data_IF_493704666892
#
_entry.id   IF_493704666892
#
_cell.length_a   1.000
_cell.length_b   1.000
_cell.length_c   1.000
_cell.angle_alpha   90.00
_cell.angle_beta   90.00
_cell.angle_gamma   90.00
#
_symmetry.space_group_name_H-M   'P 1'
#
loop_
_entity.id
_entity.type
_entity.pdbx_description
1 polymer ?
#
# COMPACT_ATOMS: atom_id res chain seq x y z
N UNK A 1 16.00 -24.70 30.81
CA UNK A 1 14.99 -24.24 30.60
C UNK A 1 13.85 -24.60 30.45
N UNK A 2 12.78 -25.15 31.69
CA UNK A 2 11.69 -25.40 31.06
C UNK A 2 10.20 -24.28 30.25
N UNK A 3 10.48 -24.48 29.52
CA UNK A 3 9.82 -23.28 28.50
C UNK A 3 8.23 -23.54 28.07
N UNK A 4 7.50 -24.50 29.32
CA UNK A 4 6.27 -24.64 29.03
C UNK A 4 5.73 -25.21 30.33
N UNK A 5 5.36 -24.55 31.18
CA UNK A 5 4.01 -24.88 32.16
C UNK A 5 2.91 -25.81 32.08
N UNK A 6 3.08 -27.09 32.55
CA UNK A 6 1.89 -27.97 32.75
C UNK A 6 0.35 -27.19 32.61
N UNK A 7 -0.08 -26.07 31.23
CA UNK A 7 -1.42 -25.98 31.22
C UNK A 7 -2.08 -26.95 31.26
N UNK A 8 -3.32 -26.88 31.59
CA UNK A 8 -4.65 -27.73 31.65
C UNK A 8 -5.07 -27.91 30.45
N UNK A 9 -5.68 -28.72 29.50
CA UNK A 9 -6.33 -29.03 28.43
C UNK A 9 -7.48 -28.09 28.55
N UNK A 10 -8.26 -27.53 29.63
CA UNK A 10 -8.93 -26.15 29.33
C UNK A 10 -8.36 -25.16 29.30
N UNK A 11 -7.28 -24.77 29.07
CA UNK A 11 -6.30 -23.59 28.50
C UNK A 11 -5.94 -24.06 27.12
N UNK A 12 -5.99 -25.00 26.63
CA UNK A 12 -5.79 -25.41 25.18
C UNK A 12 -7.06 -25.07 24.29
N UNK A 13 -8.13 -25.74 24.71
CA UNK A 13 -9.64 -25.43 24.65
C UNK A 13 -9.90 -23.78 24.65
N UNK A 14 -9.78 -23.23 25.12
CA UNK A 14 -10.24 -21.65 25.44
C UNK A 14 -9.21 -20.89 25.16
N UNK A 15 -8.18 -21.47 24.20
CA UNK A 15 -6.81 -20.65 23.59
C UNK A 15 -7.70 -21.14 22.06
N UNK A 16 -7.62 -22.37 22.14
CA UNK A 16 -8.54 -22.60 20.65
C UNK A 16 -9.73 -21.91 20.02
N UNK A 17 -10.54 -22.07 21.29
CA UNK A 17 -12.13 -21.71 20.85
C UNK A 17 -12.12 -19.85 20.81
N UNK A 18 -10.72 -19.29 21.64
CA UNK A 18 -10.77 -17.73 21.26
C UNK A 18 -9.84 -17.46 19.92
N UNK A 19 -9.21 -18.18 19.38
CA UNK A 19 -8.16 -18.09 18.31
C UNK A 19 -9.53 -18.22 16.85
N UNK A 20 -10.23 -19.34 16.75
CA UNK A 20 -12.53 -19.38 15.79
C UNK A 20 -12.66 -18.06 16.00
N UNK A 21 -12.96 -17.88 17.50
CA UNK A 21 -14.17 -16.36 17.47
C UNK A 21 -13.25 -15.41 16.71
N UNK A 22 -12.00 -14.98 17.02
CA UNK A 22 -11.24 -14.32 16.76
C UNK A 22 -11.29 -14.18 14.92
N UNK A 23 -11.18 -15.75 14.07
CA UNK A 23 -11.28 -15.60 13.28
C UNK A 23 -12.45 -15.25 12.50
N UNK A 24 -13.86 -15.89 13.12
CA UNK A 24 -14.88 -15.59 12.34
C UNK A 24 -15.06 -14.04 12.67
N UNK A 25 -15.25 -13.59 13.57
CA UNK A 25 -15.16 -11.99 13.74
C UNK A 25 -14.67 -11.42 12.67
N UNK A 26 -13.25 -11.90 12.28
CA UNK A 26 -12.53 -10.97 11.57
C UNK A 26 -13.12 -10.81 10.14
N UNK A 27 -13.66 -12.20 9.92
CA UNK A 27 -14.03 -12.26 8.63
C UNK A 27 -15.69 -12.29 8.39
N UNK A 28 -15.95 -11.85 9.25
CA UNK A 28 -17.59 -11.54 9.56
C UNK A 28 -17.70 -10.01 8.81
N UNK A 29 -16.53 -9.24 8.61
CA UNK A 29 -16.84 -8.04 7.91
C UNK A 29 -16.66 -7.67 6.30
N UNK A 30 -15.98 -9.08 5.62
CA UNK A 30 -15.39 -9.00 4.12
C UNK A 30 -16.64 -8.84 3.53
N UNK A 31 -18.07 -9.33 3.61
CA UNK A 31 -19.26 -9.29 2.87
C UNK A 31 -20.08 -7.71 2.37
N UNK A 32 -19.05 -6.56 2.88
CA UNK A 32 -19.97 -5.17 2.81
C UNK A 32 -19.89 -4.42 1.36
N UNK A 33 -18.35 -5.04 1.11
CA UNK A 33 -18.17 -4.18 -0.63
C UNK A 33 -19.17 -5.43 -1.83
N UNK A 34 -18.90 -6.66 -1.11
CA UNK A 34 -19.78 -7.53 -2.14
C UNK A 34 -21.46 -7.06 -2.40
N UNK A 35 -22.45 -5.97 -0.86
CA UNK A 35 -22.87 -5.74 -1.03
C UNK A 35 -23.39 -4.50 -2.08
N UNK A 36 -22.19 -3.64 -2.27
CA UNK A 36 -22.19 -2.32 -2.60
C UNK A 36 -21.92 -2.64 -4.23
N UNK A 37 -21.66 -3.78 -4.78
CA UNK A 37 -21.57 -4.10 -6.49
C UNK A 37 -20.32 -3.88 -6.53
N UNK A 38 -19.38 -3.54 -5.49
CA UNK A 38 -17.85 -3.39 -5.81
C UNK A 38 -17.07 -4.62 -6.53
N UNK A 39 -16.37 -4.87 -7.34
CA UNK A 39 -15.82 -5.48 -7.93
C UNK A 39 -14.37 -5.86 -6.81
N UNK A 40 -13.87 -6.78 -6.16
CA UNK A 40 -12.67 -6.79 -5.36
C UNK A 40 -12.14 -8.19 -5.10
N UNK A 41 -10.81 -8.05 -4.62
CA UNK A 41 -10.25 -9.37 -4.40
C UNK A 41 -10.75 -10.28 -3.37
N UNK A 42 -11.03 -11.45 -2.75
CA UNK A 42 -11.24 -11.84 -1.70
C UNK A 42 -10.38 -11.68 -0.19
N UNK A 43 -10.58 -10.98 0.42
CA UNK A 43 -10.29 -10.77 1.73
C UNK A 43 -9.39 -11.79 2.18
N UNK A 44 -8.06 -11.85 2.33
CA UNK A 44 -7.51 -13.23 3.29
C UNK A 44 -8.19 -12.72 5.16
N UNK A 45 -8.10 -13.88 5.24
CA UNK A 45 -8.85 -13.62 7.25
C UNK A 45 -7.49 -12.93 7.68
N UNK A 46 -7.49 -12.00 8.45
CA UNK A 46 -7.00 -11.01 9.50
C UNK A 46 -6.04 -10.24 8.59
N UNK A 47 -5.94 -10.50 7.47
CA UNK A 47 -5.02 -9.60 6.79
C UNK A 47 -5.75 -8.93 5.44
N UNK A 48 -6.77 -9.24 5.53
CA UNK A 48 -7.69 -8.57 4.28
C UNK A 48 -6.85 -8.62 2.54
N UNK A 49 -6.74 -7.23 1.87
CA UNK A 49 -6.19 -7.26 0.75
C UNK A 49 -4.81 -6.52 1.09
N UNK A 50 -4.48 -6.69 2.20
CA UNK A 50 -2.94 -5.95 2.29
C UNK A 50 -2.18 -6.19 1.41
N UNK A 51 -1.32 -7.57 1.21
CA UNK A 51 -0.94 -8.08 0.47
C UNK A 51 -1.50 -8.06 -1.21
N UNK A 52 -2.60 -7.78 -1.51
CA UNK A 52 -3.20 -7.21 -2.64
C UNK A 52 -2.49 -5.95 -3.06
N UNK A 53 -2.54 -4.80 -2.38
CA UNK A 53 -2.13 -3.58 -2.08
C UNK A 53 -0.65 -3.29 -2.37
N UNK A 54 0.12 -3.92 -1.50
CA UNK A 54 1.64 -4.26 -1.35
C UNK A 54 2.19 -4.02 -2.80
N UNK A 55 1.30 -5.07 -3.83
CA UNK A 55 1.67 -4.83 -5.07
C UNK A 55 1.60 -3.79 -5.94
N UNK A 56 0.85 -2.89 -4.84
CA UNK A 56 0.54 -1.03 -5.98
C UNK A 56 1.26 0.06 -4.95
N UNK A 57 2.07 -0.12 -3.59
CA UNK A 57 2.71 0.59 -3.54
C UNK A 57 3.94 0.29 -2.27
N UNK A 58 4.99 -0.40 -2.75
CA UNK A 58 6.37 -0.75 -2.67
C UNK A 58 6.90 0.89 -2.22
N UNK A 59 8.13 1.05 -1.99
CA UNK A 59 8.42 2.23 -1.18
C UNK A 59 9.10 3.72 -2.56
N UNK A 60 7.42 3.08 -3.41
CA UNK A 60 6.99 4.37 -4.68
C UNK A 60 6.43 5.89 -3.40
N UNK A 61 6.23 5.91 -1.78
CA UNK A 61 5.87 6.77 -1.09
C UNK A 61 6.58 8.20 -1.25
N UNK A 62 7.97 7.76 -1.63
CA UNK A 62 8.82 9.49 -1.70
C UNK A 62 8.57 9.95 -2.98
N UNK A 63 8.34 8.99 -3.88
CA UNK A 63 8.07 9.98 -5.28
C UNK A 63 6.14 10.12 -5.68
N UNK A 64 5.48 10.34 -4.51
CA UNK A 64 4.21 10.58 -4.52
C UNK A 64 4.19 12.20 -5.55
N UNK A 65 4.95 12.76 -4.96
CA UNK A 65 5.03 14.73 -5.95
C UNK A 65 6.09 14.21 -6.89
N UNK A 66 6.59 13.68 -7.48
CA UNK A 66 7.15 12.74 -8.65
C UNK A 66 6.53 12.85 -9.63
N UNK A 67 6.73 13.75 -10.95
CA UNK A 67 6.05 13.26 -11.87
C UNK A 67 5.83 11.87 -12.76
N UNK A 68 6.55 11.23 -11.85
CA UNK A 68 6.44 9.35 -12.42
C UNK A 68 5.13 9.14 -11.39
N UNK A 69 4.60 9.61 -10.60
CA UNK A 69 3.65 8.91 -9.33
C UNK A 69 2.28 10.21 -9.89
N UNK A 70 2.76 11.53 -9.70
CA UNK A 70 1.31 12.40 -9.89
C UNK A 70 0.44 11.46 -11.00
N UNK A 71 -1.12 11.94 -10.75
CA UNK A 71 -2.01 11.32 -11.33
C UNK A 71 -2.47 12.76 -12.14
N UNK A 72 -3.43 12.50 -12.99
CA UNK A 72 -4.36 13.77 -13.77
C UNK A 72 -3.78 15.11 -13.79
N UNK A 73 -4.29 15.58 -13.34
CA UNK A 73 -3.98 17.48 -13.05
C UNK A 73 -2.78 17.52 -12.22
N UNK A 74 -2.20 16.99 -11.56
CA UNK A 74 -0.91 17.18 -10.16
C UNK A 74 -0.16 16.67 -11.56
N UNK A 75 0.09 15.59 -12.06
CA UNK A 75 1.00 15.86 -13.35
C UNK A 75 1.04 16.50 -14.16
N UNK A 76 -0.48 17.10 -15.21
CA UNK A 76 0.14 18.07 -15.97
C UNK A 76 0.72 19.34 -15.93
N UNK A 77 0.04 19.74 -13.92
CA UNK A 77 1.06 20.59 -13.30
C UNK A 77 2.41 20.98 -13.09
N UNK A 78 2.84 19.65 -13.18
CA UNK A 78 4.32 19.21 -12.87
C UNK A 78 5.13 19.40 -14.14
N UNK A 79 4.75 18.95 -14.99
CA UNK A 79 4.81 18.85 -16.35
C UNK A 79 5.46 20.65 -17.16
N UNK A 80 3.93 21.30 -16.99
CA UNK A 80 4.17 22.57 -17.86
C UNK A 80 5.06 23.15 -16.97
N UNK A 81 5.32 23.09 -15.30
CA UNK A 81 6.33 23.59 -14.85
C UNK A 81 7.73 23.45 -15.05
N UNK A 82 7.98 21.82 -15.81
CA UNK A 82 9.42 21.48 -16.01
C UNK A 82 9.61 21.92 -17.23
N UNK A 83 9.20 21.51 -17.94
CA UNK A 83 9.17 21.55 -19.57
C UNK A 83 10.12 22.92 -20.15
N UNK A 84 9.60 24.11 -19.83
CA UNK A 84 10.47 25.29 -20.22
C UNK A 84 11.95 25.06 -19.58
N UNK A 85 12.47 24.32 -18.73
CA UNK A 85 13.98 24.34 -18.14
C UNK A 85 14.44 23.45 -18.97
N UNK A 86 13.90 22.12 -19.65
CA UNK A 86 14.59 21.69 -20.36
C UNK A 86 14.37 21.97 -22.41
N UNK A 87 14.05 22.93 -22.58
CA UNK A 87 14.12 23.60 -23.89
C UNK A 87 15.23 23.70 -24.69
N UNK A 88 15.40 23.44 -25.77
CA UNK A 88 16.75 23.23 -26.78
C UNK A 88 17.61 24.98 -26.24
N UNK A 89 17.16 25.55 -26.27
CA UNK A 89 17.80 27.22 -26.21
C UNK A 89 18.30 27.08 -24.80
N UNK A 90 17.58 26.74 -23.60
CA UNK A 90 17.91 26.50 -22.02
C UNK A 90 19.26 25.43 -22.08
N UNK A 91 19.14 24.13 -22.81
CA UNK A 91 20.22 23.06 -22.76
C UNK A 91 21.36 23.93 -23.58
N UNK A 92 21.60 24.60 -24.52
CA UNK A 92 22.41 25.28 -25.43
C UNK A 92 22.93 26.13 -24.05
N UNK A 93 22.29 26.85 -23.64
CA UNK A 93 23.05 28.05 -23.20
C UNK A 93 23.94 27.49 -21.62
N UNK A 94 22.98 26.57 -21.45
CA UNK A 94 24.06 25.66 -20.04
C UNK A 94 25.20 24.78 -20.47
N UNK A 95 25.34 24.14 -21.96
CA UNK A 95 26.35 24.03 -22.57
C UNK A 95 27.12 24.91 -22.68
N UNK A 96 27.08 26.58 -23.20
CA UNK A 96 27.73 27.30 -23.29
C UNK A 96 28.09 28.28 -22.46
N UNK A 97 27.41 28.35 -21.48
CA UNK A 97 27.73 29.00 -19.79
C UNK A 97 28.97 28.02 -19.46
N UNK A 98 28.52 26.51 -19.78
CA UNK A 98 29.06 25.72 -18.78
C UNK A 98 28.77 25.68 -17.23
N UNK A 99 28.46 24.50 -17.19
CA UNK A 99 27.76 24.25 -15.01
C UNK A 99 28.80 24.51 -14.27
N UNK A 100 28.57 25.42 -13.87
CA UNK A 100 29.39 26.12 -12.52
C UNK A 100 30.32 25.04 -11.94
#
# INVERSE_FOLDING_TARGET
MELIPSFSLETWVLLATGLVLLYLYGTYSHGLFKKLGVPGPRPLPLFGNILSYRKVFGPLGIMKNAITVAEDEHWKRIRTLLSPTFTSGKLKEVKEEGFP
#
